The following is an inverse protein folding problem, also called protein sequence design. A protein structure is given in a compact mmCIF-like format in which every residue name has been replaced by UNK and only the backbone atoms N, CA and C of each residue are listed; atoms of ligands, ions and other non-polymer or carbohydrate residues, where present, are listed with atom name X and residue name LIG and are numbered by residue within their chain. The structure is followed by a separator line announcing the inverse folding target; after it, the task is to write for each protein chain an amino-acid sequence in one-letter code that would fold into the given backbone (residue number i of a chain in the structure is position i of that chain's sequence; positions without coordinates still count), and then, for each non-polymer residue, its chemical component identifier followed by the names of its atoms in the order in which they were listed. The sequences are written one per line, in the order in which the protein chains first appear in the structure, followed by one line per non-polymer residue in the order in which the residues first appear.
data_IF_626473009522
#
_entry.id   IF_626473009522
#
_cell.length_a   1.000
_cell.length_b   1.000
_cell.length_c   1.000
_cell.angle_alpha   90.00
_cell.angle_beta   90.00
_cell.angle_gamma   90.00
#
_symmetry.space_group_name_H-M   'P 1'
#
loop_
_entity.id
_entity.type
_entity.pdbx_description
1 polymer ?
#
# COMPACT_ATOMS: atom_id res chain seq x y z
N UNK A 1 15.97 19.53 30.33
CA UNK A 1 15.79 18.99 29.57
C UNK A 1 14.33 17.98 28.71
N UNK A 2 13.77 18.58 27.57
CA UNK A 2 12.03 17.77 27.36
C UNK A 2 12.59 16.02 27.40
N UNK A 3 11.13 14.98 27.98
CA UNK A 3 11.23 13.95 27.60
C UNK A 3 10.22 13.63 27.02
N UNK A 4 11.01 12.47 26.00
CA UNK A 4 9.91 13.19 24.72
C UNK A 4 9.94 10.80 24.19
N UNK A 5 8.98 10.73 24.36
CA UNK A 5 8.29 9.33 23.73
C UNK A 5 8.20 8.86 22.68
N UNK A 6 8.39 8.05 22.00
CA UNK A 6 8.09 7.55 20.32
C UNK A 6 7.52 6.02 20.75
N UNK A 7 6.45 5.68 19.63
CA UNK A 7 5.59 5.21 20.59
C UNK A 7 5.38 4.34 18.74
N UNK A 8 6.70 3.39 19.07
CA UNK A 8 6.40 2.64 17.50
C UNK A 8 8.02 2.97 16.79
N UNK A 9 8.85 1.41 16.63
CA UNK A 9 9.71 1.62 15.92
C UNK A 9 9.66 1.19 14.52
N UNK A 10 8.88 2.31 14.03
CA UNK A 10 8.58 1.57 12.27
C UNK A 10 9.21 3.02 11.95
N UNK A 11 9.16 3.34 10.52
CA UNK A 11 9.67 4.23 9.64
C UNK A 11 9.21 5.71 10.12
N UNK A 12 8.16 6.34 10.20
CA UNK A 12 7.83 7.53 10.66
C UNK A 12 8.52 7.63 12.21
N UNK A 13 8.41 6.41 13.49
CA UNK A 13 8.94 6.75 14.77
C UNK A 13 10.84 7.00 14.29
N UNK A 14 11.70 5.75 13.43
CA UNK A 14 12.37 6.14 13.87
C UNK A 14 13.30 7.62 12.82
N UNK A 15 12.32 8.02 12.35
CA UNK A 15 13.05 9.46 11.67
C UNK A 15 12.85 10.51 12.60
N UNK A 16 11.14 9.87 13.17
CA UNK A 16 11.07 11.28 14.49
C UNK A 16 11.63 11.11 15.49
N UNK A 17 12.49 10.25 16.17
CA UNK A 17 13.42 9.68 17.02
C UNK A 17 14.62 10.58 17.03
N UNK A 18 14.87 10.32 15.33
CA UNK A 18 16.37 11.12 14.97
C UNK A 18 16.25 12.56 14.86
N UNK A 19 15.10 13.40 14.72
CA UNK A 19 15.39 14.78 14.83
C UNK A 19 14.82 15.45 16.10
N UNK A 20 13.67 14.30 17.09
CA UNK A 20 13.48 14.98 18.53
C UNK A 20 14.62 14.84 19.49
N UNK A 21 15.60 14.10 18.90
CA UNK A 21 17.25 13.50 20.20
C UNK A 21 17.60 15.26 19.76
N UNK A 22 17.61 15.56 18.84
CA UNK A 22 17.88 17.65 18.60
C UNK A 22 17.35 18.30 20.00
N UNK A 23 16.19 17.71 20.22
CA UNK A 23 15.53 18.88 21.17
C UNK A 23 14.79 18.23 22.53
N UNK A 24 15.25 16.99 22.88
CA UNK A 24 15.33 16.44 24.21
C UNK A 24 16.31 15.02 24.57
N UNK A 25 15.69 14.55 25.64
CA UNK A 25 15.90 12.83 25.80
C UNK A 25 14.72 12.13 25.17
N UNK A 26 15.37 11.14 24.20
CA UNK A 26 14.24 10.21 23.19
C UNK A 26 14.21 8.80 23.73
N UNK A 27 13.04 8.04 24.30
CA UNK A 27 12.79 6.88 24.33
C UNK A 27 11.81 6.16 23.11
N UNK A 28 12.41 5.76 22.54
CA UNK A 28 11.40 4.58 21.72
C UNK A 28 11.23 3.33 21.99
N UNK A 29 9.88 3.15 21.75
CA UNK A 29 9.09 1.98 22.77
C UNK A 29 9.04 0.77 21.78
N UNK A 30 9.04 0.01 21.24
CA UNK A 30 8.82 -1.16 20.09
C UNK A 30 8.30 -2.29 20.87
N UNK A 31 7.24 -2.96 20.68
CA UNK A 31 6.83 -4.06 20.88
C UNK A 31 7.34 -5.40 20.61
N UNK A 32 8.15 -5.23 19.72
CA UNK A 32 8.69 -6.52 18.59
C UNK A 32 9.97 -6.34 18.95
N UNK A 33 10.90 -7.66 18.68
CA UNK A 33 12.10 -8.01 19.32
C UNK A 33 13.20 -7.09 18.60
N UNK A 34 12.57 -6.74 17.50
CA UNK A 34 13.59 -5.42 16.28
C UNK A 34 12.77 -4.10 15.52
N UNK A 35 13.41 -3.25 15.62
CA UNK A 35 13.02 -2.01 15.07
C UNK A 35 12.52 -2.32 13.22
N UNK A 36 12.38 -1.61 13.01
CA UNK A 36 11.43 -1.17 11.47
C UNK A 36 11.40 -2.94 10.58
N UNK A 37 10.34 -3.82 11.28
CA UNK A 37 9.66 -4.69 10.61
C UNK A 37 9.76 -4.52 9.58
N UNK A 38 8.71 -3.76 9.16
CA UNK A 38 7.86 -3.32 8.01
C UNK A 38 8.54 -2.84 6.90
N UNK A 39 9.43 -1.83 7.31
CA UNK A 39 10.54 -1.95 6.08
C UNK A 39 11.12 -2.62 5.95
N UNK A 40 11.89 -3.71 6.38
CA UNK A 40 12.55 -4.95 6.27
C UNK A 40 11.81 -5.77 5.09
N UNK A 41 10.63 -6.03 4.93
CA UNK A 41 9.20 -6.47 3.77
C UNK A 41 9.10 -5.39 2.66
N UNK A 42 9.40 -4.07 2.97
CA UNK A 42 8.58 -2.95 2.14
C UNK A 42 10.25 -3.15 0.25
N UNK A 43 8.84 -3.03 -0.61
CA UNK A 43 9.44 -3.10 -1.78
C UNK A 43 10.56 -4.30 -2.00
N UNK A 44 9.92 -5.68 -2.22
CA UNK A 44 10.16 -6.96 -2.18
C UNK A 44 12.06 -7.39 -0.98
N UNK A 45 12.02 -6.63 0.18
CA UNK A 45 13.22 -6.45 0.92
C UNK A 45 14.03 -5.67 0.02
N UNK A 46 13.91 -4.85 -0.78
CA UNK A 46 14.89 -3.56 -1.19
C UNK A 46 14.45 -2.20 -0.48
N UNK A 47 13.27 -2.18 0.22
CA UNK A 47 13.08 -1.11 0.78
C UNK A 47 12.87 0.65 -0.04
N UNK A 48 11.60 0.46 -1.12
CA UNK A 48 11.37 1.28 -1.61
C UNK A 48 11.15 2.82 -1.05
N UNK A 49 12.15 3.59 -1.04
CA UNK A 49 11.76 4.73 0.44
C UNK A 49 11.01 5.79 -0.08
N UNK A 50 11.07 6.28 -1.30
CA UNK A 50 10.22 7.73 -2.23
C UNK A 50 9.68 6.86 -3.56
N UNK A 51 9.50 8.29 -4.22
CA UNK A 51 9.46 8.27 -5.79
C UNK A 51 9.66 9.57 -6.22
N UNK A 52 10.43 9.62 -7.06
CA UNK A 52 10.70 10.90 -7.87
C UNK A 52 9.69 11.83 -7.97
N UNK A 53 8.53 11.46 -8.27
CA UNK A 53 7.08 12.57 -8.62
C UNK A 53 6.10 11.84 -7.56
N UNK A 54 6.55 12.95 -6.86
CA UNK A 54 5.39 12.98 -5.71
C UNK A 54 4.05 13.53 -5.90
N UNK A 55 2.69 13.84 -6.08
CA UNK A 55 1.78 14.52 -6.57
C UNK A 55 0.94 13.85 -5.44
N UNK A 56 0.09 14.75 -4.72
CA UNK A 56 -0.99 14.83 -4.11
C UNK A 56 -2.29 13.86 -4.48
N UNK A 57 -2.48 13.40 -5.59
CA UNK A 57 -3.98 12.56 -6.91
C UNK A 57 -2.94 11.03 -6.55
N UNK A 58 -1.53 10.83 -5.80
CA UNK A 58 -1.26 9.37 -5.35
C UNK A 58 -1.84 9.34 -4.15
N UNK A 59 -2.10 10.20 -3.42
CA UNK A 59 -2.35 9.96 -2.08
C UNK A 59 -4.24 9.98 -1.62
N UNK A 60 -4.89 9.44 -0.88
CA UNK A 60 -6.12 8.95 -0.95
C UNK A 60 -6.39 9.18 1.00
N UNK A 61 -7.45 9.06 1.22
CA UNK A 61 -8.38 9.46 2.79
C UNK A 61 -9.55 10.54 2.39
N UNK A 62 -9.94 11.25 3.69
CA UNK A 62 -10.47 12.15 3.16
C UNK A 62 -10.33 13.38 2.81
N UNK A 63 -9.41 13.81 3.44
CA UNK A 63 -8.45 15.29 2.83
C UNK A 63 -7.58 14.95 2.48
N UNK A 64 -6.79 14.21 1.16
CA UNK A 64 -5.78 13.82 0.65
C UNK A 64 -4.65 15.48 0.52
N UNK A 65 -5.30 16.21 0.45
CA UNK A 65 -4.78 17.65 0.23
C UNK A 65 -4.24 18.04 1.00
N UNK A 66 -4.24 17.20 2.53
CA UNK A 66 -3.41 17.57 3.52
C UNK A 66 -1.50 17.44 3.49
N UNK A 67 -1.36 16.36 2.27
CA UNK A 67 -0.09 15.70 2.15
C UNK A 67 0.70 16.94 1.45
N UNK A 68 0.20 18.24 0.57
CA UNK A 68 0.49 19.22 0.36
C UNK A 68 1.30 20.16 1.60
N UNK A 69 0.59 20.33 2.36
CA UNK A 69 1.19 21.08 3.31
C UNK A 69 2.59 20.17 4.35
N UNK A 70 2.25 19.21 4.16
CA UNK A 70 3.30 17.97 4.80
C UNK A 70 4.61 18.15 3.92
N UNK A 71 4.62 17.60 2.66
CA UNK A 71 5.67 17.78 1.29
C UNK A 71 6.44 19.25 1.44
N UNK A 72 5.42 20.06 1.33
CA UNK A 72 6.12 21.61 1.61
C UNK A 72 6.77 22.12 2.66
N UNK A 73 6.91 21.30 3.55
CA UNK A 73 8.18 21.03 4.61
C UNK A 73 9.13 20.16 4.98
N UNK A 74 8.83 19.27 4.29
CA UNK A 74 9.76 17.93 4.37
C UNK A 74 9.26 17.13 3.05
N UNK A 75 9.33 17.48 2.28
CA UNK A 75 9.76 16.96 0.70
C UNK A 75 10.42 15.54 0.34
N UNK A 76 10.54 14.88 -0.85
CA UNK A 76 11.16 13.87 -1.19
C UNK A 76 12.49 14.24 -1.04
N UNK A 77 13.10 15.67 -1.53
CA UNK A 77 14.07 15.93 -1.36
C UNK A 77 15.31 15.95 -0.24
N UNK A 78 13.87 16.28 0.66
CA UNK A 78 14.92 16.38 1.96
C UNK A 78 14.57 15.03 2.75
N UNK A 79 13.83 13.92 2.24
CA UNK A 79 14.19 12.72 2.41
C UNK A 79 15.26 12.42 1.86
N UNK A 80 15.41 12.40 0.68
CA UNK A 80 16.85 12.12 0.15
C UNK A 80 18.20 12.89 0.67
N UNK A 81 18.44 14.09 1.14
CA UNK A 81 19.14 14.36 2.15
C UNK A 81 19.33 13.99 3.17
N UNK A 82 18.39 13.65 3.84
CA UNK A 82 18.32 13.29 5.16
C UNK A 82 19.01 11.77 5.16
N UNK A 83 18.44 11.04 4.07
CA UNK A 83 18.66 9.63 3.99
C UNK A 83 20.68 9.33 3.46
N UNK A 84 20.83 10.40 3.08
CA UNK A 84 22.05 10.69 2.27
C UNK A 84 23.26 10.71 3.31
N UNK A 85 22.56 12.30 4.25
CA UNK A 85 23.55 12.45 5.75
C UNK A 85 23.84 11.20 6.45
N UNK A 86 22.35 10.36 6.77
CA UNK A 86 23.17 9.38 7.73
C UNK A 86 23.85 7.81 6.75
N UNK A 87 24.12 8.26 6.04
CA UNK A 87 24.92 7.38 5.09
C UNK A 87 24.12 6.14 4.51
N UNK A 88 23.48 6.97 3.61
CA UNK A 88 22.59 5.96 2.77
C UNK A 88 22.15 6.54 1.10
N UNK A 89 22.92 6.13 0.68
CA UNK A 89 22.67 6.79 -0.71
C UNK A 89 21.23 6.05 -1.45
N UNK A 90 20.82 7.25 -2.35
CA UNK A 90 19.41 6.66 -2.79
C UNK A 90 19.78 6.70 -4.14
N UNK A 91 19.09 5.82 -4.69
CA UNK A 91 19.06 5.54 -6.21
C UNK A 91 17.50 5.39 -7.13
N UNK A 92 17.51 5.88 -8.57
CA UNK A 92 16.23 5.81 -8.60
C UNK A 92 15.78 4.46 -9.36
N UNK A 93 14.83 3.92 -9.62
CA UNK A 93 14.58 2.54 -10.28
C UNK A 93 13.42 3.11 -11.63
N UNK A 94 12.91 2.10 -12.49
CA UNK A 94 12.00 2.31 -12.75
C UNK A 94 10.49 3.06 -12.36
N UNK A 95 10.07 4.18 -12.77
CA UNK A 95 9.05 4.50 -12.35
C UNK A 95 9.00 5.69 -11.12
N UNK A 96 10.18 6.17 -11.56
CA UNK A 96 11.04 7.04 -10.47
C UNK A 96 10.82 6.65 -9.27
N UNK A 97 10.84 5.51 -8.70
CA UNK A 97 10.77 4.50 -7.52
C UNK A 97 12.31 4.82 -7.03
N UNK A 98 12.62 4.80 -5.52
CA UNK A 98 13.59 5.73 -4.74
C UNK A 98 14.37 4.29 -4.27
N UNK A 99 15.46 3.86 -4.22
CA UNK A 99 15.64 2.99 -3.35
C UNK A 99 17.01 2.84 -2.33
N UNK A 100 17.70 2.24 -1.53
CA UNK A 100 18.76 2.54 -0.65
C UNK A 100 19.65 1.79 -2.09
N UNK A 101 21.22 2.53 -2.25
CA UNK A 101 21.98 2.32 -3.38
C UNK A 101 22.44 0.34 -3.20
N UNK A 102 22.34 0.16 -1.89
CA UNK A 102 22.17 -1.39 -1.48
C UNK A 102 21.64 -2.40 -2.07
N UNK A 103 20.34 -1.91 -2.40
CA UNK A 103 19.22 -2.24 -2.69
C UNK A 103 18.40 -3.61 -1.71
N UNK A 104 18.46 -3.27 -0.57
CA UNK A 104 18.73 -3.71 0.60
C UNK A 104 18.08 -3.51 1.65
N UNK A 105 16.82 -3.48 2.27
CA UNK A 105 15.61 -2.70 3.36
C UNK A 105 16.93 -2.96 4.59
N UNK A 106 17.35 -4.63 5.20
CA UNK A 106 18.32 -4.82 6.28
C UNK A 106 19.34 -3.31 6.55
N UNK A 107 20.33 -2.74 5.27
CA UNK A 107 20.80 -1.79 5.37
C UNK A 107 20.33 -0.49 5.83
N UNK A 108 18.72 -0.37 5.87
CA UNK A 108 18.51 0.92 6.21
C UNK A 108 17.90 0.98 7.53
N UNK A 109 17.66 -0.37 7.90
CA UNK A 109 17.68 -0.77 9.45
C UNK A 109 18.47 -0.81 10.27
N UNK A 110 19.90 -1.30 9.53
CA UNK A 110 20.97 -1.53 10.50
C UNK A 110 21.65 0.29 10.39
N UNK A 111 21.61 1.00 9.58
CA UNK A 111 21.74 2.62 9.60
C UNK A 111 20.81 2.99 10.49
N UNK A 112 20.03 3.09 10.84
CA UNK A 112 18.75 3.65 11.85
C UNK A 112 19.40 2.72 12.61
N UNK A 113 19.40 1.70 13.28
CA UNK A 113 19.86 1.31 14.86
C UNK A 113 21.64 2.12 14.83
N UNK A 114 22.60 1.95 14.40
CA UNK A 114 23.44 3.05 14.68
C UNK A 114 23.31 4.16 15.19
N UNK A 115 22.45 4.99 13.95
CA UNK A 115 22.02 6.53 13.89
C UNK A 115 21.48 6.88 15.61
N UNK A 116 20.47 5.87 15.65
CA UNK A 116 19.91 6.14 17.58
C UNK A 116 20.77 6.41 17.94
N UNK A 117 21.54 5.10 18.02
CA UNK A 117 22.65 4.76 19.25
C UNK A 117 23.68 6.12 19.64
N UNK A 118 24.23 6.30 18.07
CA UNK A 118 24.75 8.19 18.25
C UNK A 118 25.03 9.07 18.48
N UNK A 119 23.14 8.85 18.52
CA UNK A 119 22.12 10.59 18.70
C UNK A 119 22.04 10.54 20.25
N UNK A 120 22.15 9.14 21.01
CA UNK A 120 22.06 8.55 22.49
C UNK A 120 20.46 8.33 22.64
N UNK A 121 19.14 7.92 21.69
CA UNK A 121 18.29 7.55 21.58
C UNK A 121 17.90 6.36 22.22
N UNK A 122 17.54 6.29 23.53
CA UNK A 122 16.99 5.03 24.16
C UNK A 122 16.34 3.85 23.77
N UNK A 123 16.58 2.96 23.02
CA UNK A 123 15.59 2.25 22.11
C UNK A 123 15.11 1.01 22.89
N UNK A 124 13.83 1.02 23.62
CA UNK A 124 13.10 0.01 24.17
C UNK A 124 12.56 -1.39 23.18
N UNK A 125 13.03 -2.74 23.04
CA UNK A 125 12.36 -3.55 22.80
C UNK A 125 11.60 -4.41 23.66
N UNK A 126 10.87 -5.17 22.85
CA UNK A 126 9.62 -5.85 23.41
C UNK A 126 8.52 -4.99 24.77
N UNK A 127 8.84 -4.03 24.29
CA UNK A 127 8.03 -2.77 25.58
C UNK A 127 6.67 -2.36 24.35
N UNK A 128 5.46 -3.14 24.88
CA UNK A 128 3.97 -2.56 23.90
C UNK A 128 3.81 -1.72 24.46
N UNK A 129 3.62 -0.45 24.57
CA UNK A 129 2.30 0.84 25.30
C UNK A 129 0.97 0.18 25.17
N UNK A 130 0.15 0.04 26.29
CA UNK A 130 -1.53 0.01 26.53
C UNK A 130 -1.85 0.88 26.71
N UNK A 131 -1.40 2.12 27.44
CA UNK A 131 -2.26 3.23 27.58
C UNK A 131 -1.32 4.87 27.54
N UNK A 132 -2.35 5.63 27.06
CA UNK A 132 -1.41 7.03 26.99
C UNK A 132 -2.40 7.65 27.98
N UNK A 133 -2.29 8.12 29.15
CA UNK A 133 -2.87 9.44 29.88
C UNK A 133 -2.13 10.55 30.21
N UNK A 134 -3.07 11.35 30.03
CA UNK A 134 -2.31 13.31 29.74
C UNK A 134 -2.81 13.28 31.27
N UNK A 135 -1.74 13.77 31.77
CA UNK A 135 -1.32 14.35 33.28
C UNK A 135 -2.03 16.24 32.93
N UNK A 136 -1.17 16.57 34.46
CA UNK A 136 -1.17 18.22 34.23
C UNK A 136 0.05 18.99 33.03
N UNK A 137 1.05 17.74 33.33
CA UNK A 137 2.31 18.89 32.92
C UNK A 137 2.86 17.47 31.84
N UNK A 138 2.06 16.75 31.25
CA UNK A 138 2.93 15.80 30.25
C UNK A 138 1.76 14.46 30.08
N UNK A 139 2.08 13.55 29.44
CA UNK A 139 2.22 12.24 29.29
C UNK A 139 2.65 10.66 30.21
N UNK A 140 1.34 10.10 30.83
CA UNK A 140 1.99 8.87 31.43
C UNK A 140 1.39 8.05 30.79
N UNK A 141 2.56 7.38 30.30
CA UNK A 141 2.51 5.80 29.51
C UNK A 141 2.66 4.86 30.06
N UNK A 142 2.06 3.64 30.01
CA UNK A 142 1.79 2.42 30.71
C UNK A 142 2.17 1.20 29.63
N UNK A 143 3.19 0.37 30.12
CA UNK A 143 3.83 -1.20 29.54
C UNK A 143 2.50 -1.79 29.54
N UNK A 144 2.15 -2.96 28.69
CA UNK A 144 1.84 -4.10 29.11
C UNK A 144 2.33 -5.22 30.22
N UNK A 145 3.52 -5.02 30.62
CA UNK A 145 4.03 -4.77 32.07
C UNK A 145 3.88 -4.34 33.31
N UNK A 146 2.83 -3.77 33.32
CA UNK A 146 2.23 -2.24 34.06
C UNK A 146 3.23 -1.38 34.39
N UNK A 147 4.35 -1.33 33.67
CA UNK A 147 5.26 -0.50 34.05
C UNK A 147 4.92 0.89 33.32
N UNK A 148 5.13 2.35 34.52
CA UNK A 148 4.74 3.63 33.97
C UNK A 148 5.76 4.34 33.74
N UNK A 149 6.02 5.51 32.53
CA UNK A 149 6.63 6.10 32.51
C UNK A 149 6.23 8.00 32.35
N UNK A 150 6.45 8.61 32.61
CA UNK A 150 6.31 9.94 32.22
C UNK A 150 7.22 11.12 31.26
N UNK A 151 6.60 11.74 30.78
CA UNK A 151 7.28 12.43 29.13
C UNK A 151 6.20 13.40 29.04
N UNK A 152 6.76 14.41 28.44
CA UNK A 152 6.78 15.75 28.66
C UNK A 152 5.69 15.95 27.03
N UNK A 153 5.78 14.92 26.36
CA UNK A 153 5.48 15.17 24.77
C UNK A 153 5.66 13.23 24.08
N UNK A 154 4.55 13.21 23.71
CA UNK A 154 4.68 12.28 22.67
C UNK A 154 4.67 12.06 21.04
N UNK A 155 5.02 11.02 20.46
CA UNK A 155 5.11 11.20 19.15
C UNK A 155 4.76 9.56 18.59
N UNK A 156 3.18 9.53 18.60
CA UNK A 156 2.53 8.12 18.27
C UNK A 156 2.64 8.14 16.94
N UNK A 157 3.84 6.54 16.91
CA UNK A 157 4.26 6.48 15.41
C UNK A 157 4.07 4.74 15.30
N UNK A 158 3.11 4.39 15.89
CA UNK A 158 2.78 2.85 16.01
C UNK A 158 2.11 2.24 15.02
N UNK A 159 1.61 3.17 13.68
CA UNK A 159 1.56 2.23 12.36
C UNK A 159 -0.26 1.99 12.48
N UNK A 160 -0.33 1.45 10.98
CA UNK A 160 -1.76 0.93 11.23
C UNK A 160 -1.58 -0.91 11.60
N UNK A 161 -3.13 -1.37 11.11
CA UNK A 161 -3.22 -2.86 11.59
C UNK A 161 -3.01 -3.37 10.20
N UNK A 162 -2.11 -3.05 9.36
CA UNK A 162 -2.11 -3.70 7.93
C UNK A 162 -0.64 -4.85 8.28
N UNK A 163 -0.53 -5.87 7.58
CA UNK A 163 0.56 -6.75 7.49
C UNK A 163 1.30 -7.01 9.16
N UNK A 164 0.33 -7.72 9.51
CA UNK A 164 0.29 -8.45 10.99
C UNK A 164 1.44 -9.48 10.78
N UNK A 165 2.39 -10.57 9.90
CA UNK A 165 3.18 -10.80 10.12
C UNK A 165 4.75 -9.70 10.78
N UNK A 166 4.31 -8.57 10.45
CA UNK A 166 5.92 -7.56 10.59
C UNK A 166 5.39 -6.63 12.15
N UNK A 167 4.04 -7.24 12.62
CA UNK A 167 3.55 -6.76 14.12
C UNK A 167 2.70 -5.35 14.35
N UNK A 168 1.81 -5.22 12.94
CA UNK A 168 1.06 -4.31 12.55
C UNK A 168 0.22 -4.54 13.63
N UNK A 169 -0.98 -4.02 14.33
CA UNK A 169 -2.11 -4.10 15.10
C UNK A 169 -2.78 -2.99 15.65
N UNK A 170 -4.15 -2.61 16.12
CA UNK A 170 -4.94 -1.92 16.25
C UNK A 170 -4.43 -1.17 17.18
N UNK A 171 -4.05 -1.56 17.99
CA UNK A 171 -3.27 -0.47 19.24
C UNK A 171 -3.18 0.80 19.28
N UNK A 172 -2.75 1.34 17.97
CA UNK A 172 -2.18 3.01 17.36
C UNK A 172 -3.46 4.02 17.51
N UNK A 173 -4.83 2.77 16.83
CA UNK A 173 -6.24 3.44 16.97
C UNK A 173 -6.41 3.67 18.12
N UNK A 174 -6.35 2.38 19.42
CA UNK A 174 -7.05 2.33 20.53
C UNK A 174 -6.57 3.64 20.88
N UNK A 175 -4.82 3.86 21.08
CA UNK A 175 -4.17 4.86 21.84
C UNK A 175 -4.76 5.91 21.30
N UNK A 176 -4.88 6.56 20.35
CA UNK A 176 -4.98 7.64 19.88
C UNK A 176 -6.44 7.54 20.06
N UNK A 177 -7.08 6.61 20.24
CA UNK A 177 -8.92 7.38 20.32
C UNK A 177 -8.85 7.22 22.24
N UNK A 178 -8.37 6.75 23.18
CA UNK A 178 -7.89 7.05 24.44
C UNK A 178 -7.17 8.24 24.53
N UNK A 179 -6.71 9.21 23.57
CA UNK A 179 -6.55 10.79 23.61
C UNK A 179 -7.65 11.85 23.15
N UNK A 180 -8.62 10.92 23.28
CA UNK A 180 -9.63 12.15 22.28
C UNK A 180 -9.72 11.70 20.52
N UNK A 181 -8.74 11.44 19.83
CA UNK A 181 -9.31 11.74 18.80
C UNK A 181 -10.20 10.55 17.73
N UNK A 182 -10.85 10.93 17.07
CA UNK A 182 -11.67 9.97 16.16
C UNK A 182 -11.42 8.95 15.54
N UNK A 183 -11.06 8.34 15.47
CA UNK A 183 -10.69 6.83 14.39
C UNK A 183 -11.68 6.56 13.11
N UNK A 184 -11.12 6.50 12.07
CA UNK A 184 -11.97 6.12 10.60
C UNK A 184 -11.78 4.64 10.36
N UNK A 185 -12.91 3.53 10.50
CA UNK A 185 -12.94 2.32 10.52
C UNK A 185 -12.06 2.19 9.52
N UNK A 186 -10.74 1.33 9.50
CA UNK A 186 -9.64 0.91 8.74
C UNK A 186 -10.16 -0.61 8.02
N UNK A 187 -9.91 0.17 6.56
CA UNK A 187 -9.91 -1.29 5.98
C UNK A 187 -8.82 -1.60 5.10
N UNK A 188 -8.53 -2.60 4.48
CA UNK A 188 -7.29 -3.38 3.60
C UNK A 188 -7.07 -2.54 2.53
N UNK A 189 -5.78 -2.07 2.33
CA UNK A 189 -5.90 -1.63 0.67
C UNK A 189 -4.35 -1.72 0.48
N UNK A 190 -4.44 -2.17 -1.14
CA UNK A 190 -2.67 -2.65 -1.75
C UNK A 190 -2.47 -3.92 -1.10
N UNK A 191 -3.76 -4.76 -1.72
CA UNK A 191 -3.52 -6.58 -1.62
C UNK A 191 -4.32 -7.10 -2.75
N UNK A 192 -4.01 -8.40 -2.94
CA UNK A 192 -4.97 -8.83 -4.24
C UNK A 192 -6.77 -9.40 -3.68
N UNK A 193 -6.74 -8.96 -4.96
CA UNK A 193 -8.28 -9.21 -4.79
C UNK A 193 -8.73 -10.59 -5.57
N UNK A 194 -10.04 -10.55 -4.27
CA UNK A 194 -10.60 -11.63 -4.31
C UNK A 194 -11.85 -11.82 -5.69
N UNK A 195 -11.90 -12.70 -6.77
CA UNK A 195 -12.61 -12.69 -7.73
C UNK A 195 -13.49 -14.49 -7.57
N UNK A 196 -14.60 -14.24 -7.33
CA UNK A 196 -15.27 -15.94 -7.22
C UNK A 196 -15.84 -16.33 -8.07
N UNK A 197 -14.81 -16.41 -9.16
CA UNK A 197 -14.75 -17.42 -10.43
C UNK A 197 -14.26 -18.14 -10.84
N UNK A 198 -14.31 -19.45 -10.83
CA UNK A 198 -13.72 -20.46 -10.33
C UNK A 198 -13.03 -20.97 -12.16
N UNK A 199 -13.54 -20.55 -12.91
CA UNK A 199 -12.60 -20.69 -14.51
C UNK A 199 -11.71 -20.02 -14.38
N UNK A 200 -11.38 -18.83 -13.75
CA UNK A 200 -10.13 -17.71 -13.79
C UNK A 200 -9.11 -18.74 -13.17
N UNK A 201 -9.37 -19.55 -11.57
CA UNK A 201 -8.52 -20.28 -10.59
C UNK A 201 -7.85 -20.82 -11.92
N UNK A 202 -7.94 -21.81 -12.30
CA UNK A 202 -7.05 -22.59 -13.61
C UNK A 202 -5.95 -22.02 -14.29
N UNK A 203 -6.24 -20.35 -14.01
CA UNK A 203 -5.02 -19.66 -14.60
C UNK A 203 -3.86 -19.34 -13.60
N UNK A 204 -4.21 -20.07 -12.47
CA UNK A 204 -2.95 -19.89 -11.22
C UNK A 204 -1.61 -19.66 -11.77
N UNK A 205 -0.90 -18.58 -11.56
CA UNK A 205 0.75 -18.49 -11.66
C UNK A 205 1.10 -17.76 -12.72
N UNK A 206 -0.40 -17.78 -13.61
CA UNK A 206 -0.17 -17.06 -15.20
C UNK A 206 0.18 -15.49 -14.76
N UNK A 207 0.86 -14.95 -15.52
CA UNK A 207 1.05 -13.62 -15.43
C UNK A 207 1.18 -12.85 -16.90
N UNK A 208 0.32 -11.41 -17.15
CA UNK A 208 0.08 -11.06 -18.18
C UNK A 208 0.02 -9.40 -17.71
N UNK A 209 0.28 -8.67 -18.97
CA UNK A 209 0.24 -7.76 -19.18
C UNK A 209 -1.00 -6.76 -20.31
N UNK A 210 -1.83 -6.22 -18.56
CA UNK A 210 -3.31 -6.11 -18.99
C UNK A 210 -3.39 -4.19 -18.88
N UNK A 211 -4.12 -3.78 -19.49
CA UNK A 211 -5.07 -2.29 -18.98
C UNK A 211 -5.78 -3.24 -17.58
N UNK A 212 -6.09 -2.60 -17.04
CA UNK A 212 -7.13 -2.77 -15.97
C UNK A 212 -7.65 -1.41 -15.45
N UNK A 213 -9.38 -1.58 -15.05
CA UNK A 213 -9.89 -0.28 -14.57
C UNK A 213 -11.08 -0.96 -13.43
N UNK A 214 -11.66 -0.14 -12.76
CA UNK A 214 -12.79 -0.29 -11.93
C UNK A 214 -13.48 0.87 -12.40
N UNK A 215 -14.71 -0.56 -12.05
CA UNK A 215 -15.95 0.88 -12.21
C UNK A 215 -16.71 0.24 -11.13
N UNK A 216 -17.74 2.06 -10.75
CA UNK A 216 -18.33 2.07 -9.64
C UNK A 216 -19.82 3.07 -9.81
N UNK A 217 -21.00 2.77 -10.28
CA UNK A 217 -22.02 3.36 -9.88
C UNK A 217 -21.63 4.16 -11.55
N UNK A 218 -21.42 3.23 -12.73
CA UNK A 218 -21.35 3.67 -13.70
C UNK A 218 -20.57 4.48 -14.30
N UNK A 219 -19.43 4.72 -13.62
CA UNK A 219 -17.95 5.35 -13.76
C UNK A 219 -16.69 4.87 -13.32
N UNK A 220 -15.91 4.76 -14.67
CA UNK A 220 -14.23 4.41 -13.91
C UNK A 220 -13.75 5.21 -12.50
N UNK A 221 -13.70 4.51 -11.54
CA UNK A 221 -13.13 5.12 -10.24
C UNK A 221 -11.76 4.92 -10.34
N UNK A 222 -11.04 3.92 -10.48
CA UNK A 222 -9.45 3.59 -11.00
C UNK A 222 -9.24 3.22 -12.26
N UNK A 223 -7.82 3.37 -12.70
CA UNK A 223 -7.47 2.73 -13.66
C UNK A 223 -5.72 1.92 -13.45
N UNK A 224 -5.34 1.32 -14.02
CA UNK A 224 -3.64 0.85 -13.89
C UNK A 224 -3.36 0.20 -15.34
N UNK A 225 -2.55 -0.19 -15.51
CA UNK A 225 -1.76 -1.02 -16.67
C UNK A 225 -0.46 -2.16 -16.11
N UNK A 226 -0.09 -2.85 -16.53
CA UNK A 226 0.77 -3.56 -16.34
C UNK A 226 0.78 -5.20 -16.05
N UNK A 227 1.73 -5.79 -15.40
CA UNK A 227 1.53 -7.11 -14.64
C UNK A 227 0.27 -7.43 -14.00
N UNK A 228 -0.35 -8.26 -14.60
CA UNK A 228 -1.18 -8.91 -13.64
C UNK A 228 -0.80 -10.64 -13.57
N UNK A 229 -1.23 -10.90 -12.40
CA UNK A 229 -0.95 -12.44 -11.88
C UNK A 229 -2.10 -13.18 -11.58
N UNK A 230 -2.55 -14.04 -12.30
CA UNK A 230 -3.62 -15.06 -11.99
C UNK A 230 -3.57 -15.38 -10.51
N UNK A 231 -4.14 -16.21 -9.76
CA UNK A 231 -4.26 -17.04 -8.72
C UNK A 231 -5.19 -18.16 -8.36
N UNK A 232 -5.06 -18.40 -7.32
CA UNK A 232 -6.36 -19.56 -7.06
C UNK A 232 -7.32 -19.00 -6.43
N UNK A 233 -7.73 -17.56 -5.78
CA UNK A 233 -8.54 -17.12 -5.59
C UNK A 233 -8.97 -15.82 -5.98
N UNK A 234 -8.22 -15.08 -7.16
CA UNK A 234 -8.40 -14.20 -8.14
C UNK A 234 -7.16 -13.52 -8.56
N UNK A 235 -6.75 -12.26 -8.40
CA UNK A 235 -5.84 -11.57 -9.14
C UNK A 235 -4.94 -10.51 -7.85
N UNK A 236 -3.80 -10.48 -8.68
CA UNK A 236 -2.69 -10.02 -7.88
C UNK A 236 -1.66 -9.44 -8.90
N UNK A 237 -0.66 -8.70 -8.66
CA UNK A 237 0.30 -8.08 -9.68
C UNK A 237 0.32 -6.80 -9.47
N UNK A 238 0.85 -5.84 -9.96
CA UNK A 238 0.93 -4.29 -10.30
C UNK A 238 0.05 -3.85 -10.39
N UNK A 239 -0.80 -4.44 -11.45
CA UNK A 239 -2.09 -3.82 -12.37
C UNK A 239 -3.38 -4.04 -11.31
N UNK A 240 -3.14 -4.85 -10.59
CA UNK A 240 -4.36 -5.19 -9.49
C UNK A 240 -4.56 -4.53 -8.03
N UNK A 241 -3.04 -4.91 -7.65
CA UNK A 241 -2.83 -3.62 -6.77
C UNK A 241 -2.90 -2.74 -6.61
N UNK A 242 -2.95 -1.80 -7.55
CA UNK A 242 -2.98 -0.29 -7.80
C UNK A 242 -4.74 -0.31 -7.70
N UNK A 243 -5.61 -1.04 -8.38
CA UNK A 243 -7.17 -0.72 -8.22
C UNK A 243 -7.53 -1.26 -6.74
N UNK A 244 -7.20 -2.20 -6.39
CA UNK A 244 -7.41 -2.99 -5.32
C UNK A 244 -8.19 -2.45 -3.72
N UNK A 245 -7.06 -0.94 -3.47
CA UNK A 245 -8.08 -0.09 -2.10
C UNK A 245 -9.36 0.66 -2.99
N UNK A 246 -9.31 0.92 -4.25
CA UNK A 246 -10.71 1.68 -4.61
C UNK A 246 -11.71 0.06 -4.45
N UNK A 247 -11.38 -1.07 -5.03
CA UNK A 247 -11.93 -1.95 -5.11
C UNK A 247 -12.93 -2.43 -3.96
N UNK A 248 -12.00 -2.45 -2.70
CA UNK A 248 -12.06 -2.76 -1.58
C UNK A 248 -13.24 -1.70 -0.72
N UNK A 249 -12.67 -0.77 -1.21
CA UNK A 249 -13.24 0.67 -0.64
C UNK A 249 -15.02 0.35 -1.19
N UNK A 250 -15.54 -0.11 -2.34
CA UNK A 250 -16.47 0.18 -2.88
C UNK A 250 -17.27 -1.11 -2.92
N UNK A 251 -16.62 -2.63 -2.91
CA UNK A 251 -17.32 -3.69 -1.78
C UNK A 251 -17.97 -3.00 -0.91
N UNK A 252 -17.19 -3.09 0.33
CA UNK A 252 -17.10 -2.56 1.82
C UNK A 252 -18.54 -1.52 1.32
N UNK A 253 -18.26 -0.20 0.63
CA UNK A 253 -19.60 0.70 0.73
C UNK A 253 -20.76 -0.41 0.03
N UNK A 254 -20.76 -1.73 -0.60
CA UNK A 254 -21.68 -2.20 -1.37
C UNK A 254 -22.42 -1.28 -2.47
N UNK A 255 -20.82 -1.29 -3.21
CA UNK A 255 -21.83 -0.43 -5.07
C UNK A 255 -21.53 -1.19 -5.98
N UNK A 256 -21.42 -2.61 -5.55
CA UNK A 256 -20.89 -3.43 -6.59
C UNK A 256 -20.45 -2.94 -7.50
N UNK A 257 -18.91 -2.78 -7.05
CA UNK A 257 -17.59 -2.94 -8.43
C UNK A 257 -18.03 -3.63 -9.37
N UNK A 258 -17.09 -3.37 -10.32
CA UNK A 258 -16.79 -4.35 -11.59
C UNK A 258 -15.41 -3.75 -11.95
N UNK A 259 -14.62 -4.77 -12.29
CA UNK A 259 -13.24 -4.67 -12.81
C UNK A 259 -12.97 -5.00 -14.25
N UNK A 260 -12.87 -4.69 -14.66
CA UNK A 260 -12.62 -4.87 -16.41
C UNK A 260 -11.42 -4.83 -16.52
N UNK A 261 -11.12 -5.69 -17.17
CA UNK A 261 -9.18 -6.12 -17.90
C UNK A 261 -9.26 -6.20 -19.65
N UNK A 262 -8.61 -5.48 -20.02
CA UNK A 262 -8.11 -5.51 -21.50
C UNK A 262 -6.66 -6.33 -21.32
N UNK A 263 -6.81 -7.45 -22.05
CA UNK A 263 -5.92 -8.57 -21.97
C UNK A 263 -4.93 -8.03 -23.19
N UNK A 264 -5.25 -7.22 -24.48
CA UNK A 264 -4.52 -6.74 -25.28
C UNK A 264 -4.14 -5.02 -25.40
N UNK A 265 -3.63 -4.21 -24.84
CA UNK A 265 -3.89 -3.07 -24.32
C UNK A 265 -3.00 -2.55 -25.34
N UNK A 266 -2.36 -2.57 -26.00
CA UNK A 266 -1.60 -2.01 -27.28
C UNK A 266 -2.54 -2.16 -28.75
N UNK A 267 -3.61 -3.14 -28.80
CA UNK A 267 -3.99 -3.89 -29.49
C UNK A 267 -5.53 -3.33 -29.44
N UNK A 268 -6.02 -2.73 -30.79
CA UNK A 268 -7.22 -2.64 -30.96
C UNK A 268 -8.25 -3.29 -31.11
N UNK A 269 -9.86 -3.68 -30.90
CA UNK A 269 -10.58 -4.64 -31.48
C UNK A 269 -10.05 -5.06 -32.59
N UNK A 270 -10.01 -4.11 -34.04
CA UNK A 270 -10.10 -4.22 -35.02
C UNK A 270 -9.16 -4.70 -35.74
N UNK A 271 -7.53 -4.80 -34.59
CA UNK A 271 -6.38 -5.51 -35.08
C UNK A 271 -6.63 -6.85 -34.98
N UNK A 272 -7.11 -7.05 -33.68
CA UNK A 272 -7.75 -8.50 -33.07
C UNK A 272 -8.49 -9.58 -33.69
N UNK A 273 -9.38 -9.00 -34.16
CA UNK A 273 -10.60 -9.27 -35.80
C UNK A 273 -9.24 -9.67 -36.87
N UNK A 274 -8.32 -8.91 -37.05
CA UNK A 274 -7.75 -9.44 -38.25
C UNK A 274 -6.59 -10.26 -37.92
N UNK A 275 -6.05 -10.46 -36.96
CA UNK A 275 -5.10 -11.51 -36.09
C UNK A 275 -5.93 -12.91 -35.67
N UNK A 276 -7.39 -12.90 -35.87
CA UNK A 276 -8.29 -14.49 -35.18
C UNK A 276 -8.70 -14.09 -36.53
N UNK A 277 -9.13 -13.45 -37.82
CA UNK A 277 -9.23 -13.85 -39.25
C UNK A 277 -8.02 -15.04 -39.43
N UNK A 278 -6.99 -14.17 -39.76
CA UNK A 278 -5.72 -15.28 -40.45
C UNK A 278 -5.46 -16.51 -39.15
N UNK A 279 -5.66 -16.28 -37.95
CA UNK A 279 -5.58 -17.66 -37.24
C UNK A 279 -6.55 -19.04 -37.22
N UNK A 280 -7.72 -18.20 -37.98
CA UNK A 280 -8.42 -18.99 -38.21
C UNK A 280 -8.52 -19.54 -39.74
N UNK A 281 -8.15 -19.12 -40.53
CA UNK A 281 -7.82 -19.78 -41.88
C UNK A 281 -7.73 -21.31 -41.91
N UNK A 282 -7.49 -22.07 -40.60
CA UNK A 282 -8.07 -23.41 -40.71
C UNK A 282 -9.03 -24.35 -40.33
N UNK A 283 -10.25 -24.45 -41.12
CA UNK A 283 -11.37 -24.40 -40.65
C UNK A 283 -11.27 -26.13 -39.44
N UNK A 284 -10.71 -26.84 -39.71
CA UNK A 284 -10.50 -27.70 -38.69
C UNK A 284 -9.73 -28.17 -37.85
N UNK A 285 -9.16 -26.89 -36.85
CA UNK A 285 -8.47 -26.41 -35.62
C UNK A 285 -9.83 -26.39 -34.59
N UNK A 286 -9.37 -26.93 -33.28
CA UNK A 286 -10.32 -26.28 -32.33
C UNK A 286 -9.82 -24.89 -32.04
N UNK A 287 -11.13 -24.26 -31.88
CA UNK A 287 -11.00 -22.97 -30.88
C UNK A 287 -9.76 -22.59 -30.11
N UNK A 288 -9.76 -22.95 -29.28
CA UNK A 288 -8.87 -22.81 -28.47
C UNK A 288 -7.51 -23.23 -28.82
N UNK A 289 -7.43 -23.81 -29.06
CA UNK A 289 -6.47 -24.71 -29.96
C UNK A 289 -5.55 -23.48 -31.11
N UNK A 290 -6.27 -22.75 -31.62
CA UNK A 290 -5.79 -21.47 -32.92
C UNK A 290 -5.56 -20.36 -31.87
N UNK A 291 -5.90 -19.97 -30.73
CA UNK A 291 -5.32 -19.07 -29.95
C UNK A 291 -3.88 -19.46 -28.83
N UNK A 292 -3.30 -20.61 -29.00
CA UNK A 292 -1.56 -20.79 -28.45
C UNK A 292 -0.80 -20.30 -28.98
N UNK A 293 -1.01 -19.42 -30.11
CA UNK A 293 0.50 -18.64 -30.53
C UNK A 293 0.29 -17.45 -30.03
N UNK A 294 -0.68 -16.91 -29.34
CA UNK A 294 -0.63 -15.48 -28.93
C UNK A 294 -1.39 -15.53 -27.49
N UNK A 295 -1.50 -16.60 -27.00
CA UNK A 295 -2.02 -16.58 -25.45
C UNK A 295 -1.50 -17.87 -24.66
N UNK A 296 -0.86 -17.43 -23.51
CA UNK A 296 -0.04 -18.38 -22.44
C UNK A 296 -1.04 -19.89 -22.31
N UNK A 297 -0.18 -20.92 -21.68
CA UNK A 297 -1.21 -22.36 -21.15
C UNK A 297 -2.04 -22.11 -20.59
N UNK A 298 -3.17 -22.80 -21.01
CA UNK A 298 -4.45 -22.45 -20.24
C UNK A 298 -5.04 -21.30 -20.98
N UNK A 299 -5.09 -20.37 -20.97
CA UNK A 299 -5.57 -18.74 -21.32
C UNK A 299 -6.19 -18.99 -22.17
N UNK A 300 -6.18 -20.17 -23.47
CA UNK A 300 -7.04 -20.32 -24.63
C UNK A 300 -8.74 -21.25 -24.32
N UNK A 301 -8.41 -21.99 -23.47
CA UNK A 301 -9.92 -22.86 -23.25
C UNK A 301 -9.99 -22.06 -21.81
N UNK A 302 -9.91 -21.59 -20.68
CA UNK A 302 -10.48 -20.94 -20.12
C UNK A 302 -11.14 -19.09 -20.63
N UNK A 303 -10.47 -18.64 -21.93
CA UNK A 303 -10.78 -17.22 -22.33
C UNK A 303 -12.05 -17.59 -23.20
N UNK A 304 -12.13 -19.01 -23.93
CA UNK A 304 -13.10 -19.68 -24.70
C UNK A 304 -14.90 -19.80 -23.57
N UNK A 305 -14.29 -20.72 -22.05
CA UNK A 305 -15.04 -20.85 -21.78
C UNK A 305 -16.15 -19.29 -20.96
N UNK A 306 -15.34 -18.47 -20.76
CA UNK A 306 -15.29 -16.96 -20.30
C UNK A 306 -16.58 -16.25 -21.59
N UNK A 307 -16.29 -16.70 -22.52
CA UNK A 307 -17.01 -15.80 -24.37
C UNK A 307 -17.82 -16.55 -23.88
N UNK A 308 -18.06 -17.89 -23.80
CA UNK A 308 -19.57 -18.85 -23.76
C UNK A 308 -19.41 -19.60 -25.13
N UNK A 309 -18.05 -20.17 -25.21
CA UNK A 309 -17.51 -20.68 -26.52
C UNK A 309 -16.94 -22.06 -25.91
N UNK A 310 -17.51 -23.18 -26.71
CA UNK A 310 -17.08 -24.53 -26.33
C UNK A 310 -15.24 -24.61 -26.80
N UNK A 311 -14.68 -24.72 -26.09
CA UNK A 311 -12.89 -25.02 -26.30
C UNK A 311 -12.44 -25.61 -27.66
N UNK A 312 -13.53 -26.66 -27.86
CA UNK A 312 -13.43 -27.73 -28.57
C UNK A 312 -13.75 -27.47 -30.23
N UNK A 313 -14.74 -26.43 -29.97
CA UNK A 313 -15.31 -25.89 -31.46
C UNK A 313 -14.22 -25.88 -32.35
N UNK A 314 -15.15 -26.85 -33.43
CA UNK A 314 -14.00 -26.81 -34.83
C UNK A 314 -14.46 -25.05 -35.47
N UNK A 315 -13.51 -23.92 -35.78
CA UNK A 315 -13.25 -22.98 -36.65
C UNK A 315 -14.48 -22.91 -37.72
N UNK A 316 -14.57 -24.64 -38.41
CA UNK A 316 -15.57 -24.67 -39.46
C UNK A 316 -17.07 -24.51 -38.98
N UNK A 317 -17.28 -24.35 -37.91
CA UNK A 317 -18.91 -24.22 -36.92
C UNK A 317 -18.76 -23.25 -36.15
N UNK A 318 -17.72 -22.11 -36.26
CA UNK A 318 -17.89 -21.09 -35.77
C UNK A 318 -17.77 -19.88 -36.37
N UNK A 319 -18.79 -18.76 -36.23
CA UNK A 319 -19.15 -17.59 -36.95
C UNK A 319 -18.16 -16.10 -36.76
N UNK A 320 -18.66 -15.33 -37.31
CA UNK A 320 -18.55 -13.77 -36.32
C UNK A 320 -19.00 -13.24 -34.65
N UNK A 321 -20.27 -14.21 -34.80
CA UNK A 321 -20.33 -13.93 -33.36
C UNK A 321 -19.39 -14.54 -32.44
N UNK A 322 -19.07 -15.76 -32.76
CA UNK A 322 -17.96 -16.10 -31.38
C UNK A 322 -16.63 -15.74 -31.98
N UNK A 323 -15.89 -15.32 -32.92
CA UNK A 323 -15.00 -14.03 -33.33
C UNK A 323 -15.34 -12.91 -32.04
N UNK A 324 -16.60 -12.16 -32.37
CA UNK A 324 -16.72 -11.29 -31.69
C UNK A 324 -16.76 -11.31 -30.08
N UNK A 325 -17.31 -11.80 -29.61
CA UNK A 325 -17.56 -12.43 -27.76
C UNK A 325 -16.14 -12.76 -27.65
N UNK A 326 -15.35 -13.61 -28.77
CA UNK A 326 -13.97 -13.72 -27.97
C UNK A 326 -13.13 -12.41 -27.93
N UNK A 327 -13.11 -11.79 -28.61
CA UNK A 327 -12.60 -10.27 -28.68
C UNK A 327 -13.19 -9.43 -27.84
N UNK A 328 -14.59 -9.21 -27.26
CA UNK A 328 -14.91 -8.82 -26.78
C UNK A 328 -14.44 -9.52 -25.01
N UNK A 329 -14.35 -10.80 -24.82
CA UNK A 329 -13.93 -10.95 -23.54
C UNK A 329 -12.49 -10.79 -23.30
N UNK A 330 -11.75 -10.52 -24.20
CA UNK A 330 -9.91 -10.25 -24.53
C UNK A 330 -9.92 -8.85 -24.29
N UNK A 331 -11.32 -8.10 -24.61
CA UNK A 331 -10.70 -6.35 -24.60
C UNK A 331 -11.22 -5.78 -23.48
N UNK A 332 -12.29 -6.60 -22.80
CA UNK A 332 -13.04 -6.11 -21.76
C UNK A 332 -13.97 -7.47 -20.96
N UNK A 333 -12.68 -8.50 -19.99
CA UNK A 333 -12.93 -9.24 -19.15
C UNK A 333 -13.73 -8.46 -18.16
N UNK A 334 -14.99 -8.61 -17.72
CA UNK A 334 -15.46 -8.26 -16.63
C UNK A 334 -15.51 -9.10 -15.68
N UNK A 335 -15.07 -8.53 -14.13
CA UNK A 335 -14.98 -8.86 -13.23
C UNK A 335 -15.32 -8.33 -12.20
N UNK A 336 -16.38 -9.14 -11.09
CA UNK A 336 -17.19 -8.67 -9.93
C UNK A 336 -15.92 -9.42 -8.66
N UNK A 337 -15.28 -8.20 -8.06
CA UNK A 337 -14.23 -8.69 -6.93
C UNK A 337 -15.56 -9.18 -5.47
N UNK A 338 -14.80 -9.89 -4.70
CA UNK A 338 -15.27 -10.26 -3.54
C UNK A 338 -14.78 -9.57 -2.18
N UNK A 339 -15.31 -10.11 -1.78
CA UNK A 339 -14.99 -9.87 -0.36
C UNK A 339 -13.42 -9.22 0.27
N UNK A 340 -13.01 -8.24 0.83
CA UNK A 340 -11.72 -8.03 1.10
C UNK A 340 -10.97 -9.18 1.90
N UNK A 341 -9.53 -9.35 0.97
CA UNK A 341 -8.93 -10.30 1.62
C UNK A 341 -8.18 -9.46 3.34
N UNK A 342 -8.05 -10.70 4.23
CA UNK A 342 -7.80 -10.37 5.86
C UNK A 342 -6.24 -8.90 5.62
N UNK A 343 -6.41 -8.20 6.77
CA UNK A 343 -5.45 -7.21 6.93
C UNK A 343 -4.05 -7.99 7.11
N UNK A 344 -3.93 -9.11 7.31
CA UNK A 344 -2.39 -9.77 7.36
C UNK A 344 -1.92 -10.14 5.70
N UNK A 345 -2.40 -10.06 4.71
CA UNK A 345 -2.49 -9.59 3.60
C UNK A 345 -1.90 -8.22 3.01
N UNK A 346 -2.70 -7.66 3.38
CA UNK A 346 -2.44 -6.08 2.91
C UNK A 346 -1.15 -5.15 3.41
N UNK A 347 -0.69 -4.40 2.42
CA UNK A 347 0.30 -4.18 2.25
C UNK A 347 0.27 -2.99 3.90
N UNK A 348 -0.64 -2.06 3.47
CA UNK A 348 -1.27 -0.71 4.02
C UNK A 348 -2.68 -1.02 4.63
N UNK A 349 -3.06 -0.10 5.15
CA UNK A 349 -4.35 0.04 5.60
C UNK A 349 -5.00 1.96 5.11
N UNK A 350 -6.06 1.39 4.62
CA UNK A 350 -6.59 3.19 4.70
C UNK A 350 -7.72 3.28 5.73
N UNK A 351 -8.10 4.87 5.75
CA UNK A 351 -8.99 5.06 7.05
C UNK A 351 -7.82 5.03 8.10
N UNK A 352 -8.19 5.76 9.47
CA UNK A 352 -7.44 5.92 10.66
C UNK A 352 -7.69 7.59 11.34
N UNK A 353 -7.09 7.88 12.27
CA UNK A 353 -7.16 9.30 12.52
C UNK A 353 -7.59 10.18 11.54
N UNK A 354 -8.54 11.34 11.39
CA UNK A 354 -8.71 11.95 10.39
C UNK A 354 -7.42 13.14 10.80
N UNK A 355 -7.25 14.02 9.57
CA UNK A 355 -5.71 14.54 9.44
C UNK A 355 -6.36 16.12 9.70
N UNK A 356 -7.33 16.15 9.76
CA UNK A 356 -8.34 17.51 10.34
C UNK A 356 -8.35 17.74 11.97
N UNK A 357 -7.78 17.10 12.42
CA UNK A 357 -7.51 16.83 14.08
C UNK A 357 -5.90 16.90 14.38
N UNK A 358 -5.04 17.25 13.20
CA UNK A 358 -3.68 17.35 13.01
C UNK A 358 -3.51 18.61 12.72
N UNK A 359 -2.32 19.45 13.14
CA UNK A 359 -1.53 20.41 12.77
C UNK A 359 -0.70 19.84 11.42
N UNK A 360 -0.72 19.65 10.20
CA UNK A 360 -0.05 19.43 9.51
C UNK A 360 1.26 21.02 9.15
N UNK A 361 1.77 21.69 10.32
CA UNK A 361 3.21 21.99 10.02
C UNK A 361 3.94 21.41 11.26
N UNK A 362 2.80 20.89 12.38
CA UNK A 362 4.08 20.37 13.34
C UNK A 362 3.21 19.13 13.34
N UNK A 363 2.47 18.44 12.46
CA UNK A 363 2.17 16.76 13.14
C UNK A 363 1.34 16.94 14.58
N UNK A 364 1.38 17.86 15.59
CA UNK A 364 1.05 18.26 16.73
C UNK A 364 -0.96 17.69 16.83
N UNK A 365 -0.99 16.80 17.92
CA UNK A 365 -2.69 17.16 17.60
C UNK A 365 -3.58 18.33 18.19
N UNK A 366 -4.63 18.62 17.58
CA UNK A 366 -5.22 19.86 17.73
C UNK A 366 -6.55 19.68 18.87
N UNK A 367 -5.93 18.26 19.59
CA UNK A 367 -7.03 18.03 20.75
C UNK A 367 -6.25 17.38 21.76
N UNK A 368 -4.98 17.07 21.89
CA UNK A 368 -3.95 16.81 22.56
C UNK A 368 -2.97 17.43 22.63
N UNK A 369 -2.67 18.78 23.23
CA UNK A 369 -1.55 19.31 23.09
C UNK A 369 -0.45 18.88 24.04
N UNK A 370 0.90 18.79 22.80
CA UNK A 370 2.18 17.63 23.10
C UNK A 370 1.97 16.28 22.81
N UNK A 371 0.84 15.87 22.08
CA UNK A 371 0.74 14.60 21.15
C UNK A 371 1.30 14.97 19.83
N UNK A 372 1.97 13.78 19.11
CA UNK A 372 1.84 14.38 17.93
C UNK A 372 1.96 12.85 17.02
N UNK A 373 0.96 12.86 16.26
CA UNK A 373 0.57 11.56 15.04
C UNK A 373 1.37 11.68 14.06
N UNK A 374 1.75 10.07 13.50
CA UNK A 374 2.56 10.31 12.50
C UNK A 374 1.92 9.20 11.93
N UNK A 375 2.73 9.07 10.18
CA UNK A 375 2.30 7.73 9.45
C UNK A 375 1.33 7.32 9.13
N UNK A 376 1.25 5.81 9.16
CA UNK A 376 0.15 4.98 8.67
C UNK A 376 -1.14 5.26 9.81
N UNK A 377 -0.83 6.23 10.77
CA UNK A 377 -2.19 5.78 11.67
C UNK A 377 -3.27 6.90 11.27
N UNK A 378 -2.57 8.10 10.44
CA UNK A 378 -3.03 8.95 10.13
C UNK A 378 -4.01 8.50 8.92
N UNK A 379 -5.65 9.76 8.25
CA UNK A 379 -6.42 8.66 7.70
C UNK A 379 -5.82 9.61 6.28
N UNK A 380 -4.08 8.99 5.49
CA UNK A 380 -3.58 9.29 4.87
C UNK A 380 -2.99 7.86 4.25
N UNK A 381 -3.50 7.35 2.43
CA UNK A 381 -2.81 6.22 2.11
C UNK A 381 -2.55 6.83 0.96
N UNK A 382 -1.05 6.08 0.52
CA UNK A 382 -0.97 6.37 -0.75
C UNK A 382 -0.93 5.48 -1.84
N UNK A 383 -0.88 5.48 -3.20
CA UNK A 383 -0.61 3.88 -4.30
C UNK A 383 0.55 3.07 -4.28
N UNK A 384 0.77 2.50 -4.61
CA UNK A 384 2.30 1.40 -4.83
C UNK A 384 3.27 2.24 -5.58
N UNK A 385 4.74 2.25 -5.22
CA UNK A 385 5.63 3.07 -5.31
C UNK A 385 6.42 4.14 -4.51
N UNK A 386 6.67 3.69 -3.17
CA UNK A 386 7.20 4.67 -2.43
C UNK A 386 6.28 5.59 -1.27
N UNK A 387 5.45 6.30 -2.09
CA UNK A 387 4.80 6.94 -1.42
C UNK A 387 3.92 6.61 -0.21
N UNK A 388 3.36 6.15 0.55
CA UNK A 388 3.70 5.49 1.72
C UNK A 388 5.08 5.58 2.48
N UNK A 389 5.92 5.08 2.34
CA UNK A 389 7.19 5.60 3.43
C UNK A 389 7.46 7.29 3.08
N UNK A 390 7.21 8.25 1.81
CA UNK A 390 7.84 9.41 1.74
C UNK A 390 6.68 9.94 2.66
N UNK A 391 5.39 9.71 2.87
CA UNK A 391 4.51 9.99 4.00
C UNK A 391 4.90 9.78 5.32
N UNK A 392 5.34 8.45 5.47
CA UNK A 392 6.25 8.13 7.19
C UNK A 392 7.24 8.84 7.38
N UNK A 393 7.92 8.99 6.55
CA UNK A 393 9.26 10.29 6.53
C UNK A 393 9.16 11.36 6.60
N UNK A 394 8.40 12.30 5.73
CA UNK A 394 7.63 13.42 5.92
C UNK A 394 7.05 14.16 7.34
N UNK A 395 6.13 12.82 7.51
CA UNK A 395 5.56 12.81 9.18
C UNK A 395 5.96 13.05 10.27
N UNK A 396 6.88 11.79 10.34
CA UNK A 396 7.91 11.54 11.62
C UNK A 396 9.05 12.77 11.41
N UNK A 397 9.44 13.57 10.29
CA UNK A 397 10.81 14.15 10.45
C UNK A 397 10.14 15.94 11.43
N UNK A 398 8.53 15.96 10.43
CA UNK A 398 7.93 17.39 11.23
C UNK A 398 7.82 16.94 12.55
N UNK A 399 7.01 16.07 12.41
CA UNK A 399 7.22 15.72 14.39
C UNK A 399 8.14 15.75 15.25
N UNK A 400 9.28 15.15 14.85
CA UNK A 400 10.61 15.37 15.53
C UNK A 400 11.26 16.45 15.08
N UNK A 401 11.17 17.15 14.40
CA UNK A 401 11.68 18.78 14.10
C UNK A 401 10.68 19.56 15.96
N UNK A 402 9.85 19.49 15.34
CA UNK A 402 8.32 20.22 16.60
C UNK A 402 8.21 20.40 18.14
N UNK A 403 8.46 18.57 18.28
CA UNK A 403 8.15 18.23 19.80
C UNK A 403 9.02 19.41 20.78
#
# INVERSE_FOLDING_TARGET
MKRIAVIGGGASGLIAACFAAERGSVVVFEKQKKIGRKILVSGNGRCNLSNRVIDAARYHGKNPKFVNNVFARFGPDDTLAFFLSIGIPVVELERGRLYPASLQSSSVVKVFEYELARRGVDVRLHRKIESIKRGNDGFRLTTAGKETHDFDAVILAAGSCAYAPAGASSIGYELAASTGHTVREPFPAILPINIPNKALYRLEGIKWDVGAALEANGRTVARSAGELLFTKYGISGPAALDISRAANENVLARRSPVITIDLFPERSRDELRATLESLWSDANKPIAFSLAGILKERMPEVLCELAGIDPETRIAHAGAAERDRLIATMKDLRLQPGEPRPFAEAVIAAGGVPVDEIDPATMESRIAKGLYITGELLDIDGDTGGFNLQFAWSTGAIAGTAV
#
